data_IF_117588889174
#
_entry.id   IF_117588889174
#
_cell.length_a   1.000
_cell.length_b   1.000
_cell.length_c   1.000
_cell.angle_alpha   90.00
_cell.angle_beta   90.00
_cell.angle_gamma   90.00
#
_symmetry.space_group_name_H-M   'P 1'
#
loop_
_entity.id
_entity.type
_entity.pdbx_description
1 polymer ?
#
# COMPACT_ATOMS: atom_id res chain seq x y z
N UNK A 1 19.71 15.11 -19.32
CA UNK A 1 18.10 14.94 -18.85
C UNK A 1 18.09 14.12 -18.32
N UNK A 2 18.12 14.17 -16.89
CA UNK A 2 18.44 13.08 -16.17
C UNK A 2 16.95 12.64 -15.33
N UNK A 3 16.70 11.48 -15.60
CA UNK A 3 15.00 10.62 -15.09
C UNK A 3 15.07 10.24 -14.01
N UNK A 4 15.72 10.87 -12.94
CA UNK A 4 16.05 10.48 -11.72
C UNK A 4 15.03 10.91 -10.45
N UNK A 5 14.38 11.79 -10.66
CA UNK A 5 13.39 11.64 -9.52
C UNK A 5 12.12 10.80 -9.43
N UNK A 6 12.61 9.13 -9.61
CA UNK A 6 11.43 8.57 -9.54
C UNK A 6 11.51 8.15 -7.85
N UNK A 7 10.65 8.11 -7.07
CA UNK A 7 10.46 7.39 -5.52
C UNK A 7 10.57 6.09 -5.87
N UNK A 8 11.94 5.70 -5.26
CA UNK A 8 12.29 4.40 -5.25
C UNK A 8 12.09 3.59 -3.53
N UNK A 9 10.51 2.76 -3.54
CA UNK A 9 10.67 2.31 -2.06
C UNK A 9 11.12 0.60 -1.86
N UNK A 10 11.57 0.36 -0.99
CA UNK A 10 11.74 -1.32 -0.50
C UNK A 10 10.47 -1.50 -0.01
N UNK A 11 10.28 -3.20 -0.03
CA UNK A 11 8.62 -3.56 0.07
C UNK A 11 8.42 -3.31 1.36
N UNK A 12 9.19 -3.13 2.45
CA UNK A 12 8.60 -2.53 4.06
C UNK A 12 8.29 -1.39 3.77
N UNK A 13 8.97 -0.39 3.12
CA UNK A 13 8.36 0.70 2.52
C UNK A 13 7.08 1.03 2.37
N UNK A 14 6.93 0.26 1.18
CA UNK A 14 6.00 0.37 0.28
C UNK A 14 4.80 -0.37 1.62
N UNK A 15 5.16 -1.39 2.38
CA UNK A 15 4.21 -2.06 3.00
C UNK A 15 3.65 -1.06 4.18
N UNK A 16 4.61 -0.50 4.82
CA UNK A 16 4.28 0.82 6.19
C UNK A 16 3.57 1.92 5.17
N UNK A 17 3.90 2.57 3.93
CA UNK A 17 3.14 3.55 3.57
C UNK A 17 1.73 3.37 3.51
N UNK A 18 1.13 1.75 2.63
CA UNK A 18 0.00 1.11 2.81
C UNK A 18 -0.35 1.46 3.79
N UNK A 19 -0.13 0.70 5.11
CA UNK A 19 -0.86 0.97 6.19
C UNK A 19 -1.35 2.37 6.92
N UNK A 20 -0.82 3.43 6.98
CA UNK A 20 -0.53 4.40 7.09
C UNK A 20 -1.49 5.28 6.22
N UNK A 21 -2.19 4.79 4.96
CA UNK A 21 -3.19 4.89 4.08
C UNK A 21 -3.94 4.61 4.55
N UNK A 22 -4.13 3.45 5.11
CA UNK A 22 -5.22 2.98 5.10
C UNK A 22 -5.97 3.12 6.68
N UNK A 23 -4.95 3.45 7.95
CA UNK A 23 -5.77 4.09 9.10
C UNK A 23 -5.38 5.35 9.29
N UNK A 24 -5.49 6.00 8.21
CA UNK A 24 -5.78 7.54 8.18
C UNK A 24 -6.97 7.84 8.31
N UNK A 25 -7.75 8.62 8.77
CA UNK A 25 -8.72 9.22 8.89
C UNK A 25 -9.33 10.29 7.78
N UNK A 26 -8.41 10.85 7.10
CA UNK A 26 -8.25 11.45 6.13
C UNK A 26 -8.45 11.29 4.92
N UNK A 27 -9.52 11.42 4.32
CA UNK A 27 -10.10 11.28 2.90
C UNK A 27 -8.82 11.39 2.02
N UNK A 28 -8.28 10.38 1.27
CA UNK A 28 -7.74 10.72 -0.05
C UNK A 28 -8.03 11.34 -1.24
N UNK A 29 -7.03 12.00 -1.67
CA UNK A 29 -7.47 12.78 -3.18
C UNK A 29 -7.70 11.58 -4.16
N UNK A 30 -8.57 11.81 -4.99
CA UNK A 30 -8.33 10.68 -6.16
C UNK A 30 -7.43 9.79 -7.09
N UNK A 31 -5.89 10.94 -7.01
CA UNK A 31 -4.67 10.72 -7.46
C UNK A 31 -4.28 9.72 -5.93
N UNK A 32 -4.13 10.34 -4.64
CA UNK A 32 -3.45 9.41 -3.96
C UNK A 32 -4.35 8.29 -3.81
N UNK A 33 -5.53 8.08 -3.95
CA UNK A 33 -6.07 6.89 -3.94
C UNK A 33 -6.20 5.75 -4.70
N UNK A 34 -6.00 6.48 -6.07
CA UNK A 34 -5.50 5.46 -7.47
C UNK A 34 -4.06 5.10 -7.05
N UNK A 35 -3.30 5.61 -6.36
CA UNK A 35 -2.08 5.39 -6.22
C UNK A 35 -1.87 4.38 -5.10
N UNK A 36 -2.25 4.67 -3.97
CA UNK A 36 -2.56 3.36 -3.10
C UNK A 36 -3.27 2.02 -3.70
N UNK A 37 -4.47 2.09 -3.85
CA UNK A 37 -4.54 0.64 -5.02
C UNK A 37 -3.95 0.18 -5.46
N UNK A 38 -2.80 0.82 -6.67
CA UNK A 38 -1.93 0.46 -7.31
C UNK A 38 -0.86 -0.34 -6.06
N UNK A 39 -0.81 0.28 -5.23
CA UNK A 39 0.46 -0.26 -4.10
C UNK A 39 -0.44 -1.32 -2.86
N UNK A 40 -1.70 -1.50 -3.15
CA UNK A 40 -2.18 -2.68 -2.36
C UNK A 40 -2.02 -3.74 -3.58
N UNK A 41 -2.00 -3.96 -4.80
CA UNK A 41 -1.94 -5.20 -5.94
C UNK A 41 -0.77 -5.60 -5.64
N UNK A 42 0.24 -4.43 -5.74
CA UNK A 42 1.87 -4.79 -5.93
C UNK A 42 1.74 -5.49 -4.69
N UNK A 43 1.50 -5.38 -3.29
CA UNK A 43 1.60 -5.68 -2.26
C UNK A 43 1.21 -7.49 -1.94
N UNK A 44 -0.10 -7.61 -2.51
CA UNK A 44 -0.90 -8.74 -3.09
C UNK A 44 -0.37 -9.85 -3.71
N UNK A 45 0.28 -9.11 -4.86
CA UNK A 45 1.20 -10.18 -5.69
C UNK A 45 2.53 -10.22 -5.07
N UNK A 46 3.19 -9.77 -4.58
CA UNK A 46 4.35 -10.19 -3.28
C UNK A 46 4.53 -10.78 -1.66
N UNK A 47 2.63 -10.91 -1.75
CA UNK A 47 2.58 -11.86 -0.35
C UNK A 47 2.25 -13.47 -0.53
N UNK A 48 1.82 -13.55 -2.01
CA UNK A 48 1.96 -15.08 -2.59
C UNK A 48 3.73 -15.29 -2.48
N UNK A 49 4.36 -15.09 -2.60
CA UNK A 49 6.17 -15.77 -2.13
C UNK A 49 6.36 -15.90 -0.91
N UNK A 50 5.89 -14.61 -0.34
CA UNK A 50 6.55 -14.32 1.36
C UNK A 50 5.11 -15.26 1.94
N UNK A 51 5.55 -16.78 1.77
CA UNK A 51 4.44 -17.71 2.85
C UNK A 51 4.52 -17.50 4.29
N UNK A 52 5.34 -16.43 5.02
CA UNK A 52 5.58 -16.68 6.25
C UNK A 52 5.39 -15.10 6.82
N UNK A 53 4.67 -14.74 6.55
CA UNK A 53 4.25 -13.06 7.15
C UNK A 53 2.88 -12.49 7.72
N UNK A 54 2.75 -12.53 8.99
CA UNK A 54 1.15 -12.60 9.56
C UNK A 54 0.31 -12.04 8.30
N UNK A 55 -0.71 -12.50 8.06
CA UNK A 55 -1.93 -11.68 7.49
C UNK A 55 -2.27 -10.44 7.81
N UNK A 56 -1.77 -9.10 6.59
CA UNK A 56 -2.23 -7.90 7.11
C UNK A 56 -4.14 -8.53 6.89
N UNK A 57 -4.41 -8.92 7.69
CA UNK A 57 -5.94 -9.26 7.62
C UNK A 57 -6.68 -8.10 7.95
N UNK A 58 -6.83 -7.24 6.80
CA UNK A 58 -7.68 -6.05 6.12
C UNK A 58 -8.76 -6.29 6.55
N UNK A 59 -9.58 -6.82 7.47
CA UNK A 59 -11.01 -6.95 7.52
C UNK A 59 -11.37 -5.39 7.73
N UNK A 60 -12.34 -5.72 6.12
CA UNK A 60 -13.22 -4.29 6.07
C UNK A 60 -14.54 -4.26 7.37
N UNK A 61 -13.98 -4.11 8.76
CA UNK A 61 -15.23 -3.25 9.43
C UNK A 61 -16.08 -2.55 9.17
N UNK A 62 -17.24 -3.01 8.16
CA UNK A 62 -17.80 -2.20 7.38
C UNK A 62 -18.28 -0.87 8.11
N UNK A 63 -18.56 0.38 7.71
CA UNK A 63 -19.31 1.27 8.49
C UNK A 63 -20.42 1.34 8.48
N UNK A 64 -21.13 0.45 9.09
CA UNK A 64 -22.49 1.08 9.46
C UNK A 64 -23.40 0.79 10.75
#
# INVERSE_FOLDING_TARGET
MSNHDRLELSEDEAFALLALAMTSDVALDPTSEKAVRKLVEYCKRHQRNHSNRPELDCELIGAS
#
